data_IF_841430241366
#
_entry.id   IF_841430241366
#
_cell.length_a   1.000
_cell.length_b   1.000
_cell.length_c   1.000
_cell.angle_alpha   90.00
_cell.angle_beta   90.00
_cell.angle_gamma   90.00
#
_symmetry.space_group_name_H-M   'P 1'
#
loop_
_entity.id
_entity.type
_entity.pdbx_description
1 polymer ?
#
# COMPACT_ATOMS: atom_id res chain seq x y z
N UNK A 1 14.78 9.34 -7.77
CA UNK A 1 14.37 8.15 -6.84
C UNK A 1 13.90 6.88 -7.46
N UNK A 2 15.10 6.32 -7.11
CA UNK A 2 14.76 5.27 -7.99
C UNK A 2 14.13 3.79 -7.05
N UNK A 3 13.17 2.97 -7.62
CA UNK A 3 12.66 2.09 -7.02
C UNK A 3 12.80 1.70 -5.22
N UNK A 4 14.48 1.51 -5.48
CA UNK A 4 15.24 1.41 -3.99
C UNK A 4 15.03 2.52 -3.23
N UNK A 5 14.65 3.43 -2.99
CA UNK A 5 14.55 4.63 -2.56
C UNK A 5 12.81 4.48 -1.67
N UNK A 6 12.22 3.87 -2.76
CA UNK A 6 11.08 3.71 -2.43
C UNK A 6 10.29 2.53 -1.39
N UNK A 7 11.35 1.75 -1.40
CA UNK A 7 11.74 0.41 -0.62
C UNK A 7 12.30 1.13 0.82
N UNK A 8 13.03 1.87 0.66
CA UNK A 8 13.80 2.54 1.83
C UNK A 8 12.84 2.98 2.67
N UNK A 9 12.44 4.02 2.33
CA UNK A 9 11.42 4.91 2.67
C UNK A 9 9.66 4.47 3.23
N UNK A 10 9.70 2.81 2.76
CA UNK A 10 8.81 2.00 3.22
C UNK A 10 9.38 0.73 4.13
N UNK A 11 10.30 0.63 4.37
CA UNK A 11 11.44 0.29 5.47
C UNK A 11 11.69 1.35 6.77
N UNK A 12 12.14 2.13 6.82
CA UNK A 12 12.14 3.29 8.06
C UNK A 12 11.36 3.53 8.83
N UNK A 13 9.95 3.11 8.78
CA UNK A 13 9.12 3.30 9.75
C UNK A 13 9.02 2.66 10.88
N UNK A 14 10.02 2.34 11.74
CA UNK A 14 10.50 1.59 12.53
C UNK A 14 11.49 2.70 13.40
N UNK A 15 11.00 3.46 13.95
CA UNK A 15 11.49 4.59 14.94
C UNK A 15 9.97 5.25 15.64
N UNK A 16 9.98 5.08 16.97
CA UNK A 16 9.35 5.72 18.10
C UNK A 16 8.02 6.02 17.83
N UNK A 17 7.39 5.24 18.90
CA UNK A 17 5.72 5.28 19.23
C UNK A 17 5.67 6.60 20.03
N UNK A 18 4.45 7.63 19.79
CA UNK A 18 3.57 7.94 21.23
C UNK A 18 1.60 7.37 21.17
N UNK A 19 1.27 7.53 22.29
CA UNK A 19 0.18 7.18 22.31
C UNK A 19 -0.87 8.55 22.44
N UNK A 20 -1.86 8.26 21.45
CA UNK A 20 -3.26 9.08 22.34
C UNK A 20 -3.20 10.58 22.42
N UNK A 21 -4.53 11.07 21.31
CA UNK A 21 -5.98 10.86 22.05
C UNK A 21 -7.02 10.92 20.94
N UNK A 22 -8.20 10.42 20.67
CA UNK A 22 -9.25 10.36 19.88
C UNK A 22 -9.90 11.83 19.33
N UNK A 23 -10.28 11.93 18.25
CA UNK A 23 -10.68 12.66 17.04
C UNK A 23 -10.06 13.98 17.56
N UNK A 24 -9.29 14.22 16.71
CA UNK A 24 -9.52 15.18 16.08
C UNK A 24 -9.29 14.92 14.70
N UNK A 25 -10.04 15.52 13.76
CA UNK A 25 -9.86 16.27 12.30
C UNK A 25 -8.97 17.05 11.70
N UNK A 26 -8.00 16.30 11.69
CA UNK A 26 -6.84 16.49 10.99
C UNK A 26 -7.20 17.04 9.48
N UNK A 27 -8.17 18.24 8.90
CA UNK A 27 -8.23 18.52 7.84
C UNK A 27 -7.01 18.28 7.26
N UNK A 28 -6.63 17.45 6.61
CA UNK A 28 -5.68 17.25 6.00
C UNK A 28 -5.56 17.87 4.46
N UNK A 29 -4.46 18.60 4.57
CA UNK A 29 -4.14 20.26 3.29
C UNK A 29 -5.16 19.34 2.21
N UNK A 30 -5.87 20.20 1.76
CA UNK A 30 -6.78 20.09 0.67
C UNK A 30 -5.78 21.01 -0.25
N UNK A 31 -3.91 21.38 0.05
CA UNK A 31 -3.27 21.29 -1.09
C UNK A 31 -3.91 20.45 -2.41
N UNK A 32 -4.18 21.32 -3.91
CA UNK A 32 -3.68 20.73 -5.12
C UNK A 32 -2.10 19.60 -4.58
N UNK A 33 -2.23 18.77 -4.23
CA UNK A 33 -0.81 18.22 -4.17
C UNK A 33 -0.30 17.93 -5.71
N UNK A 34 1.01 18.17 -5.48
CA UNK A 34 1.96 17.99 -6.81
C UNK A 34 1.37 16.95 -7.34
N UNK A 35 1.11 17.12 -8.72
CA UNK A 35 0.60 15.80 -9.69
C UNK A 35 1.45 14.58 -9.79
N UNK A 36 1.10 13.47 -9.14
CA UNK A 36 1.65 12.35 -9.23
C UNK A 36 2.46 11.95 -10.19
N UNK A 37 3.90 11.95 -10.35
CA UNK A 37 5.21 11.90 -11.06
C UNK A 37 5.10 10.52 -11.49
N UNK A 38 5.13 9.36 -10.54
CA UNK A 38 4.80 8.05 -10.79
C UNK A 38 4.13 7.91 -9.95
N UNK A 39 4.44 6.13 -10.29
CA UNK A 39 3.31 5.01 -9.70
C UNK A 39 3.36 4.76 -8.56
N UNK A 40 4.56 5.16 -7.80
CA UNK A 40 5.37 5.07 -6.72
C UNK A 40 4.30 6.40 -5.79
N UNK A 41 4.68 7.73 -6.18
CA UNK A 41 3.77 8.79 -5.50
C UNK A 41 2.47 8.53 -5.55
N UNK A 42 1.63 8.23 -7.15
CA UNK A 42 0.18 8.07 -6.74
C UNK A 42 -0.40 7.12 -5.73
N UNK A 43 0.82 6.11 -5.18
CA UNK A 43 0.13 5.34 -4.37
C UNK A 43 0.22 5.33 -3.13
N UNK A 44 1.39 6.58 -3.03
CA UNK A 44 2.08 6.88 -1.66
C UNK A 44 0.70 8.13 -1.25
N UNK A 45 0.07 8.85 -1.90
CA UNK A 45 -0.74 9.82 -1.45
C UNK A 45 -1.79 9.05 -1.36
N UNK A 46 -2.44 7.75 -1.63
CA UNK A 46 -3.33 7.22 -1.40
C UNK A 46 -3.10 6.19 -0.46
N UNK A 47 -2.24 6.06 0.34
CA UNK A 47 -1.43 5.29 1.72
C UNK A 47 -1.32 6.28 3.13
N UNK A 48 -1.96 5.78 4.32
CA UNK A 48 -1.64 5.95 5.85
C UNK A 48 -1.07 4.79 6.53
N UNK A 49 -0.38 5.50 6.61
CA UNK A 49 0.62 4.11 7.87
C UNK A 49 0.00 4.00 9.25
N UNK A 50 -0.64 3.19 9.66
CA UNK A 50 -0.62 2.52 10.67
C UNK A 50 -0.52 1.32 11.38
N UNK A 51 -0.67 1.52 13.12
CA UNK A 51 -0.08 0.41 13.95
C UNK A 51 -0.09 -1.04 13.23
N UNK A 52 1.02 -1.65 13.87
CA UNK A 52 1.17 -2.65 13.22
C UNK A 52 1.62 -3.36 11.68
N UNK A 53 2.60 -2.40 11.36
CA UNK A 53 3.09 -2.45 10.04
C UNK A 53 2.52 -2.06 8.71
N UNK A 54 0.76 -1.71 8.87
CA UNK A 54 -0.13 -1.96 7.98
C UNK A 54 -0.10 -0.60 7.25
N UNK A 55 -0.39 -0.69 6.18
CA UNK A 55 -0.83 0.60 5.01
C UNK A 55 -2.19 0.48 5.10
N UNK A 56 -3.24 1.61 5.48
CA UNK A 56 -4.73 1.76 5.23
C UNK A 56 -4.65 2.65 3.74
N UNK A 57 -5.45 2.24 3.06
CA UNK A 57 -5.78 2.52 2.03
C UNK A 57 -6.76 3.79 1.93
N UNK A 58 -6.62 4.76 1.08
CA UNK A 58 -7.60 6.13 1.60
C UNK A 58 -7.65 6.70 0.23
N UNK A 59 -7.74 5.76 -0.97
CA UNK A 59 -8.23 5.92 -2.28
C UNK A 59 -9.10 5.37 -2.73
N UNK A 60 -9.51 5.41 -4.08
CA UNK A 60 -10.55 4.84 -4.89
C UNK A 60 -10.12 3.27 -4.91
N UNK A 61 -11.78 2.40 -4.45
CA UNK A 61 -11.49 1.21 -4.38
C UNK A 61 -12.58 0.75 -6.01
N UNK A 62 -12.09 -0.30 -6.45
CA UNK A 62 -13.08 -0.97 -7.59
C UNK A 62 -14.46 -1.44 -6.33
N UNK A 63 -15.44 -2.32 -7.58
CA UNK A 63 -16.72 -3.37 -7.43
C UNK A 63 -16.50 -3.74 -5.71
N UNK A 64 -15.29 -4.43 -5.70
CA UNK A 64 -15.39 -5.53 -4.60
C UNK A 64 -14.55 -4.96 -3.28
N UNK A 65 -14.31 -3.58 -3.31
CA UNK A 65 -13.62 -3.26 -2.22
C UNK A 65 -12.22 -3.24 -2.63
N UNK A 66 -11.88 -3.55 -3.44
CA UNK A 66 -10.15 -3.75 -4.07
C UNK A 66 -9.48 -2.61 -4.29
N UNK A 67 -8.53 -1.79 -3.48
CA UNK A 67 -7.50 -0.85 -3.66
C UNK A 67 -7.18 -0.58 -5.15
N UNK A 68 -7.65 0.76 -5.73
CA UNK A 68 -7.05 1.08 -7.19
C UNK A 68 -6.16 2.37 -7.66
N UNK A 69 -5.24 2.19 -8.00
CA UNK A 69 -4.59 3.43 -8.34
C UNK A 69 -4.44 3.63 -10.12
N UNK A 70 -4.89 5.02 -10.28
CA UNK A 70 -4.88 5.46 -11.77
C UNK A 70 -4.11 6.14 -11.80
N UNK A 71 -3.03 6.16 -12.66
CA UNK A 71 -1.74 7.03 -13.33
C UNK A 71 -1.67 7.15 -14.65
N UNK A 72 -1.53 8.41 -15.37
CA UNK A 72 -1.11 8.61 -16.86
C UNK A 72 -2.39 7.59 -17.58
N UNK A 73 -3.25 7.47 -16.92
CA UNK A 73 -4.69 6.85 -18.14
C UNK A 73 -4.42 5.54 -17.78
N UNK A 74 -3.53 5.01 -17.02
CA UNK A 74 -3.34 3.32 -16.82
C UNK A 74 -4.29 3.04 -15.40
N UNK A 75 -4.45 1.90 -14.96
CA UNK A 75 -5.31 1.34 -13.46
C UNK A 75 -4.53 0.41 -13.49
N UNK A 76 -4.07 0.18 -12.26
CA UNK A 76 -3.43 -0.82 -11.70
C UNK A 76 -3.82 -1.09 -9.86
N UNK A 77 -3.86 -1.99 -9.61
CA UNK A 77 -4.45 -2.15 -8.04
C UNK A 77 -2.95 -2.06 -7.14
N UNK A 78 -3.90 -1.38 -6.11
CA UNK A 78 -2.53 -1.07 -5.06
C UNK A 78 -1.72 -2.46 -4.77
N UNK A 79 -2.90 -3.60 -4.13
CA UNK A 79 -2.15 -4.66 -4.11
C UNK A 79 -0.95 -5.49 -4.98
N UNK A 80 -1.53 -5.19 -6.33
CA UNK A 80 -0.18 -5.82 -7.38
C UNK A 80 1.12 -4.75 -6.93
N UNK A 81 0.99 -3.46 -7.21
CA UNK A 81 1.93 -2.38 -7.42
C UNK A 81 2.45 -2.88 -5.85
N UNK A 82 2.04 -2.85 -4.69
CA UNK A 82 2.93 -2.61 -3.52
C UNK A 82 3.80 -4.38 -3.40
N UNK A 83 2.86 -5.20 -4.13
CA UNK A 83 3.51 -6.69 -3.89
C UNK A 83 5.11 -6.65 -4.94
N UNK A 84 4.78 -6.36 -5.78
CA UNK A 84 6.07 -5.52 -6.70
C UNK A 84 7.41 -5.41 -6.42
N UNK A 85 7.01 -4.15 -5.88
CA UNK A 85 7.77 -3.38 -5.06
C UNK A 85 8.37 -4.32 -3.69
N UNK A 86 7.57 -5.08 -2.98
CA UNK A 86 8.34 -5.63 -1.98
C UNK A 86 8.87 -6.78 -2.06
N UNK A 87 8.30 -7.56 -2.85
CA UNK A 87 8.61 -8.89 -3.13
C UNK A 87 9.51 -9.20 -4.77
N UNK A 88 10.03 -8.18 -5.39
CA UNK A 88 10.57 -8.04 -6.27
C UNK A 88 10.33 -8.87 -7.77
N UNK A 89 9.08 -9.04 -7.50
CA UNK A 89 8.26 -9.99 -8.93
C UNK A 89 7.08 -9.58 -9.19
N UNK A 90 6.58 -10.18 -10.21
CA UNK A 90 5.43 -10.25 -11.20
C UNK A 90 4.66 -10.83 -9.71
N UNK A 91 3.41 -10.86 -8.87
CA UNK A 91 2.71 -11.91 -8.63
C UNK A 91 1.95 -12.92 -9.64
N UNK A 92 1.77 -14.16 -8.63
CA UNK A 92 1.44 -15.21 -9.45
C UNK A 92 -0.17 -15.34 -9.11
N UNK A 93 -1.26 -14.82 -10.25
CA UNK A 93 -2.82 -15.16 -10.01
C UNK A 93 -2.94 -13.88 -8.82
N UNK A 94 -3.99 -14.25 -7.95
CA UNK A 94 -4.50 -13.57 -6.54
C UNK A 94 -3.85 -12.56 -5.57
N UNK A 95 -3.65 -11.42 -5.88
CA UNK A 95 -2.88 -11.02 -4.52
C UNK A 95 -3.83 -10.59 -3.50
N UNK A 96 -3.38 -11.02 -2.51
CA UNK A 96 -4.51 -10.91 -1.13
C UNK A 96 -3.94 -10.61 -0.14
N UNK A 97 -4.43 -9.52 1.14
CA UNK A 97 -3.76 -9.50 2.63
C UNK A 97 -3.99 -11.13 2.86
N UNK A 98 -3.10 -11.37 3.67
CA UNK A 98 -2.80 -12.06 4.79
C UNK A 98 -3.14 -11.54 6.11
N UNK A 99 -3.31 -10.32 6.71
CA UNK A 99 -3.75 -9.76 7.81
C UNK A 99 -4.77 -9.73 7.37
N UNK A 100 -5.91 -9.33 9.04
CA UNK A 100 -6.82 -8.93 9.42
C UNK A 100 -7.29 -7.26 9.02
N UNK A 101 -6.28 -6.79 9.15
CA UNK A 101 -6.28 -5.29 9.24
C UNK A 101 -7.27 -4.98 7.28
N UNK A 102 -8.18 -4.68 7.27
CA UNK A 102 -8.83 -4.43 6.05
C UNK A 102 -8.66 -3.24 5.12
N UNK A 103 -8.59 -3.89 3.89
CA UNK A 103 -7.91 -2.75 2.92
C UNK A 103 -6.36 -2.87 3.27
N UNK A 104 -5.67 -3.46 3.46
CA UNK A 104 -4.26 -3.44 4.23
C UNK A 104 -3.48 -3.77 2.34
N UNK A 105 -3.02 -2.62 2.26
CA UNK A 105 -1.80 -2.63 1.09
C UNK A 105 -0.17 -3.01 0.83
N UNK A 106 0.14 -3.11 2.69
CA UNK A 106 1.61 -2.84 3.00
C UNK A 106 2.28 -4.18 2.54
N UNK A 107 2.80 -4.19 1.71
CA UNK A 107 3.56 -5.28 0.60
C UNK A 107 4.18 -6.52 1.49
N UNK A 108 4.68 -6.68 2.60
CA UNK A 108 4.69 -7.55 2.97
C UNK A 108 3.82 -8.81 3.83
N UNK A 109 2.36 -7.74 4.29
CA UNK A 109 1.40 -8.30 4.50
C UNK A 109 0.75 -8.92 3.08
N UNK A 110 1.02 -8.86 1.69
CA UNK A 110 0.10 -9.21 0.55
C UNK A 110 1.03 -10.59 -0.04
N UNK A 111 -0.20 -11.63 -0.02
CA UNK A 111 0.61 -12.92 -0.50
C UNK A 111 -0.69 -13.01 -1.60
N UNK A 112 0.59 -13.69 -3.01
CA UNK A 112 -0.11 -14.16 -4.40
C UNK A 112 -0.33 -15.52 -4.03
N UNK A 113 -1.19 -16.02 -5.23
CA UNK A 113 -1.41 -17.15 -5.01
C UNK A 113 -0.50 -18.13 -4.50
N UNK A 114 1.10 -17.95 -5.15
CA UNK A 114 1.88 -19.32 -4.76
C UNK A 114 2.27 -19.01 -3.49
N UNK A 115 2.31 -17.96 -2.90
CA UNK A 115 3.44 -17.96 -1.43
C UNK A 115 1.55 -18.51 -0.58
N UNK A 116 0.49 -18.47 -1.09
CA UNK A 116 -0.44 -18.85 0.04
C UNK A 116 -0.92 -20.94 -0.49
N UNK A 117 -0.61 -21.22 -1.57
CA UNK A 117 -0.34 -22.30 -1.70
C UNK A 117 0.55 -22.97 -1.64
N UNK A 118 2.19 -23.15 -2.08
CA UNK A 118 3.52 -23.01 -1.03
C UNK A 118 4.06 -23.41 0.25
N UNK A 119 2.74 -23.33 0.87
CA UNK A 119 3.35 -24.08 2.41
C UNK A 119 2.71 -25.36 2.67
N UNK A 120 2.71 -26.23 1.81
CA UNK A 120 2.45 -27.15 1.81
C UNK A 120 3.14 -28.44 1.01
N UNK A 121 4.24 -28.98 1.88
CA UNK A 121 4.71 -30.15 1.91
C UNK A 121 4.94 -31.07 3.26
#
# INVERSE_FOLDING_TARGET
MTADEIAAALDDASGAVEPGPSAARARQPSGRGEPATSWADAFAARTVAVEGGHLHWTGATGHRGTPVVSFRGQVETGYRLAFRWHHGREPEGNVRPRCDYPGCVAGGHLADRKLREGGGS
#
